data_IF_848960730089
#
_entry.id   IF_848960730089
#
_cell.length_a   1.000
_cell.length_b   1.000
_cell.length_c   1.000
_cell.angle_alpha   90.00
_cell.angle_beta   90.00
_cell.angle_gamma   90.00
#
_symmetry.space_group_name_H-M   'P 1'
#
loop_
_entity.id
_entity.type
_entity.pdbx_description
1 polymer ?
#
# COMPACT_ATOMS: atom_id res chain seq x y z
N UNK A 1 47.20 -28.51 -8.17
CA UNK A 1 47.11 -26.86 -8.03
C UNK A 1 46.09 -26.67 -9.47
N UNK A 2 45.18 -26.48 -9.22
CA UNK A 2 44.20 -26.06 -10.29
C UNK A 2 44.20 -24.51 -9.86
N UNK A 3 44.51 -23.45 -10.78
CA UNK A 3 44.35 -22.35 -10.89
C UNK A 3 43.45 -21.41 -11.54
N UNK A 4 42.47 -20.93 -10.90
CA UNK A 4 41.03 -20.30 -11.47
C UNK A 4 41.30 -19.12 -11.80
N UNK A 5 41.07 -18.59 -13.12
CA UNK A 5 41.28 -17.21 -14.32
C UNK A 5 40.15 -16.79 -13.88
N UNK A 6 40.35 -15.47 -13.15
CA UNK A 6 39.07 -14.53 -13.41
C UNK A 6 38.92 -13.56 -14.02
N UNK A 7 37.90 -13.72 -14.93
CA UNK A 7 37.71 -12.85 -16.15
C UNK A 7 36.90 -11.41 -15.61
N UNK A 8 37.48 -9.94 -15.93
CA UNK A 8 36.95 -8.89 -15.61
C UNK A 8 35.63 -8.31 -16.47
N UNK A 9 34.32 -8.22 -15.74
CA UNK A 9 33.50 -8.01 -16.32
C UNK A 9 33.01 -5.91 -16.79
N UNK A 10 33.19 -5.89 -17.69
CA UNK A 10 33.11 -4.91 -18.39
C UNK A 10 31.82 -3.62 -17.54
N UNK A 11 32.60 -2.63 -17.33
CA UNK A 11 32.05 -1.69 -16.77
C UNK A 11 30.62 -0.50 -18.05
N UNK A 12 29.15 -0.50 -17.65
CA UNK A 12 28.12 -0.16 -18.05
C UNK A 12 27.97 1.23 -18.53
N UNK A 13 28.75 1.44 -19.72
CA UNK A 13 28.78 3.38 -20.08
C UNK A 13 27.49 4.20 -20.11
N UNK A 14 27.45 5.12 -19.87
CA UNK A 14 27.05 6.16 -19.34
C UNK A 14 25.68 6.45 -20.29
N UNK A 15 25.00 6.66 -19.91
CA UNK A 15 23.50 7.28 -20.47
C UNK A 15 23.80 8.61 -20.76
N UNK A 16 23.30 9.54 -21.85
CA UNK A 16 23.25 10.33 -22.13
C UNK A 16 22.30 11.03 -21.79
N UNK A 17 22.07 12.50 -20.90
CA UNK A 17 21.02 13.23 -20.31
C UNK A 17 20.67 14.16 -21.22
N UNK A 18 19.69 14.27 -22.41
CA UNK A 18 18.83 15.45 -23.13
C UNK A 18 18.11 15.95 -22.63
N UNK A 19 19.37 17.28 -22.54
CA UNK A 19 18.08 18.58 -21.86
C UNK A 19 17.59 19.39 -23.01
N UNK A 20 16.11 19.02 -22.79
CA UNK A 20 15.01 20.02 -23.88
C UNK A 20 14.61 21.54 -23.00
N UNK A 21 15.35 22.16 -23.81
CA UNK A 21 14.78 23.80 -23.67
C UNK A 21 13.75 24.23 -24.61
N UNK A 22 12.91 24.49 -23.40
CA UNK A 22 11.55 25.45 -24.06
C UNK A 22 11.98 26.91 -24.17
N UNK A 23 12.19 26.66 -25.87
CA UNK A 23 12.13 28.23 -25.92
C UNK A 23 10.52 28.79 -25.66
N UNK A 24 10.16 30.15 -24.61
CA UNK A 24 9.16 30.82 -24.50
C UNK A 24 8.60 31.81 -25.81
N UNK A 25 7.71 31.86 -26.38
CA UNK A 25 7.29 32.12 -27.78
C UNK A 25 6.24 33.62 -27.02
N UNK A 26 6.77 34.63 -27.67
CA UNK A 26 6.01 35.81 -26.85
C UNK A 26 4.61 36.26 -27.73
N UNK A 27 3.55 36.81 -27.53
CA UNK A 27 2.70 36.93 -28.31
C UNK A 27 2.46 38.51 -28.29
N UNK A 28 1.80 38.85 -29.43
CA UNK A 28 1.97 40.39 -29.82
C UNK A 28 0.65 41.24 -29.44
N UNK A 29 1.10 42.35 -28.78
CA UNK A 29 -0.03 43.21 -28.34
C UNK A 29 -1.16 43.23 -29.24
N UNK A 30 -2.30 43.41 -28.88
CA UNK A 30 -3.52 43.81 -29.11
C UNK A 30 -3.75 45.28 -28.78
N UNK A 31 -3.67 46.08 -30.01
CA UNK A 31 -4.57 47.49 -29.97
C UNK A 31 -5.80 47.82 -30.03
N UNK A 32 -6.55 48.00 -28.61
CA UNK A 32 -7.63 48.35 -28.25
C UNK A 32 -8.31 49.93 -29.25
N UNK A 33 -9.29 49.62 -30.07
CA UNK A 33 -10.37 50.56 -30.71
C UNK A 33 -11.52 50.47 -29.95
N UNK A 34 -11.73 52.03 -29.16
CA UNK A 34 -13.48 52.06 -28.65
C UNK A 34 -14.00 51.92 -29.25
N UNK A 35 -15.41 50.83 -29.22
CA UNK A 35 -16.56 50.22 -29.56
C UNK A 35 -17.51 51.15 -28.51
N UNK A 36 -18.72 51.80 -29.07
CA UNK A 36 -19.41 52.33 -28.68
C UNK A 36 -20.60 51.72 -27.93
N UNK A 37 -20.82 52.38 -26.80
CA UNK A 37 -22.18 51.18 -25.60
C UNK A 37 -23.53 51.11 -26.23
N UNK A 38 -24.03 50.36 -26.82
CA UNK A 38 -25.64 50.29 -27.11
C UNK A 38 -25.76 49.17 -25.76
N UNK A 39 -27.07 49.89 -25.08
CA UNK A 39 -27.56 49.42 -23.51
C UNK A 39 -28.45 48.30 -24.32
N UNK A 40 -28.05 47.34 -23.94
CA UNK A 40 -28.78 45.55 -24.14
C UNK A 40 -29.43 45.61 -23.27
N UNK A 41 -30.91 45.11 -23.04
CA UNK A 41 -31.71 44.81 -21.81
C UNK A 41 -31.41 43.50 -21.54
N UNK A 42 -30.85 43.69 -20.25
CA UNK A 42 -30.75 42.34 -19.38
C UNK A 42 -31.82 41.45 -19.10
N UNK A 43 -31.46 39.99 -19.68
CA UNK A 43 -32.96 39.00 -19.50
C UNK A 43 -32.44 38.49 -18.17
N UNK A 44 -33.95 38.67 -17.52
CA UNK A 44 -33.79 38.05 -16.21
C UNK A 44 -33.76 36.34 -16.02
N UNK A 45 -33.06 36.60 -14.71
CA UNK A 45 -32.98 34.79 -15.29
C UNK A 45 -33.93 34.09 -14.10
N UNK A 46 -34.74 33.21 -15.02
CA UNK A 46 -35.91 32.41 -14.34
C UNK A 46 -35.13 31.31 -13.79
N UNK A 47 -35.48 31.72 -12.13
CA UNK A 47 -34.92 30.32 -10.94
C UNK A 47 -35.19 28.63 -11.92
N UNK A 48 -35.04 28.25 -12.33
CA UNK A 48 -35.07 26.87 -12.84
C UNK A 48 -34.93 25.98 -10.96
N UNK A 49 -35.61 25.36 -10.85
CA UNK A 49 -35.42 24.49 -9.31
C UNK A 49 -34.99 23.47 -10.00
N UNK A 50 -33.75 22.88 -10.07
CA UNK A 50 -32.79 22.01 -10.02
C UNK A 50 -33.43 21.25 -9.12
N UNK A 51 -33.51 19.77 -9.12
CA UNK A 51 -34.43 18.61 -8.68
C UNK A 51 -33.09 17.98 -7.83
N UNK A 52 -33.13 18.07 -6.05
CA UNK A 52 -32.13 17.80 -5.32
C UNK A 52 -32.21 16.32 -5.10
N UNK A 53 -31.45 15.96 -5.54
CA UNK A 53 -31.03 14.08 -5.63
C UNK A 53 -30.93 13.80 -4.33
N UNK A 54 -31.68 13.55 -3.49
CA UNK A 54 -31.37 12.56 -1.95
C UNK A 54 -30.46 11.91 -2.26
N UNK A 55 -29.20 11.41 -1.76
CA UNK A 55 -28.54 10.69 -1.87
C UNK A 55 -29.06 9.01 -1.41
N UNK A 56 -29.98 8.04 -1.71
CA UNK A 56 -30.36 6.73 -1.30
C UNK A 56 -29.02 6.31 -0.77
N UNK A 57 -28.74 5.73 0.38
CA UNK A 57 -27.74 4.80 0.94
C UNK A 57 -28.41 3.50 0.72
N UNK A 58 -26.89 3.37 -0.73
CA UNK A 58 -27.10 1.87 -0.84
C UNK A 58 -26.18 1.11 -0.12
N UNK A 59 -27.05 -0.07 0.42
CA UNK A 59 -26.66 -1.00 1.22
C UNK A 59 -25.72 -1.78 0.40
N UNK A 60 -24.68 -1.36 0.25
CA UNK A 60 -23.22 -2.38 -0.20
C UNK A 60 -23.45 -3.82 -0.05
N UNK A 61 -23.82 -4.82 -0.45
CA UNK A 61 -23.70 -6.21 0.10
C UNK A 61 -22.14 -6.75 0.86
N UNK A 62 -22.87 -6.86 2.02
CA UNK A 62 -21.37 -7.25 2.91
C UNK A 62 -21.03 -8.57 1.94
N UNK A 63 -19.97 -9.12 1.57
CA UNK A 63 -19.70 -9.81 0.74
C UNK A 63 -19.02 -11.34 2.39
N UNK A 64 -20.24 -12.30 1.92
CA UNK A 64 -19.77 -13.31 3.18
C UNK A 64 -18.88 -14.03 2.73
N UNK A 65 -17.61 -13.14 3.70
CA UNK A 65 -16.57 -14.20 3.48
C UNK A 65 -16.67 -15.45 4.39
N UNK A 66 -15.74 -16.59 4.29
CA UNK A 66 -15.55 -17.50 4.97
C UNK A 66 -14.52 -17.57 6.32
N UNK A 67 -15.00 -17.22 7.23
CA UNK A 67 -14.11 -16.42 8.24
C UNK A 67 -13.60 -17.76 8.97
N UNK A 68 -12.82 -19.14 8.43
CA UNK A 68 -11.84 -19.46 8.78
C UNK A 68 -11.03 -19.09 10.28
N UNK A 69 -10.15 -18.12 9.91
CA UNK A 69 -9.61 -17.43 11.05
C UNK A 69 -9.83 -16.03 11.53
N UNK A 70 -9.07 -15.74 12.62
CA UNK A 70 -9.59 -14.29 13.08
C UNK A 70 -7.78 -14.18 13.25
N UNK A 71 -8.10 -13.05 13.59
CA UNK A 71 -6.48 -12.16 14.07
C UNK A 71 -6.49 -12.83 15.68
N UNK A 72 -5.32 -13.09 15.83
CA UNK A 72 -4.77 -13.83 17.31
C UNK A 72 -5.20 -13.13 18.36
N UNK A 73 -5.66 -13.05 19.67
CA UNK A 73 -5.77 -11.88 20.90
C UNK A 73 -4.19 -11.76 21.59
N UNK A 74 -4.38 -10.93 21.62
CA UNK A 74 -2.99 -10.29 21.42
C UNK A 74 -2.49 -9.46 20.67
N UNK A 75 -2.62 -9.45 19.22
CA UNK A 75 -2.32 -9.10 17.93
C UNK A 75 -3.49 -7.83 17.70
N UNK A 76 -2.68 -6.58 16.70
CA UNK A 76 -1.17 -6.68 16.58
C UNK A 76 -0.50 -6.47 17.44
N UNK A 77 1.00 -6.47 17.04
CA UNK A 77 2.09 -6.08 18.88
C UNK A 77 2.76 -5.28 17.50
N UNK A 78 3.35 -3.76 18.14
CA UNK A 78 3.88 -3.24 17.54
C UNK A 78 5.43 -3.08 18.25
N UNK A 79 6.53 -3.00 17.46
CA UNK A 79 8.10 -3.09 17.85
C UNK A 79 8.92 -2.29 17.22
N UNK A 80 10.06 -2.41 17.13
CA UNK A 80 11.35 -2.19 16.82
C UNK A 80 11.65 -3.13 15.68
N UNK A 81 11.67 -2.92 14.67
CA UNK A 81 12.33 -4.38 13.27
C UNK A 81 13.49 -4.70 13.91
N UNK A 82 13.48 -5.94 14.05
CA UNK A 82 14.86 -6.92 14.89
C UNK A 82 15.47 -7.56 13.49
N UNK A 83 14.63 -7.41 12.35
CA UNK A 83 15.18 -8.76 11.35
C UNK A 83 15.79 -8.02 10.63
N UNK A 84 15.79 -6.39 10.27
CA UNK A 84 16.17 -5.78 9.53
C UNK A 84 17.35 -4.55 10.68
N UNK A 85 17.79 -4.70 11.40
CA UNK A 85 18.37 -4.07 12.43
C UNK A 85 19.18 -3.03 11.96
N UNK A 86 19.64 -3.24 10.40
CA UNK A 86 20.90 -2.21 9.83
C UNK A 86 19.89 -0.94 8.99
N UNK A 87 18.52 -1.21 8.55
CA UNK A 87 17.55 -0.32 8.00
C UNK A 87 17.78 0.55 9.19
N UNK A 88 17.22 0.49 10.37
CA UNK A 88 16.74 1.04 11.65
C UNK A 88 15.52 1.63 10.82
N UNK A 89 15.46 2.90 11.25
CA UNK A 89 14.11 3.97 10.80
C UNK A 89 14.29 3.88 9.42
N UNK A 90 14.93 3.15 8.49
CA UNK A 90 14.68 3.19 6.82
C UNK A 90 13.84 2.15 6.58
N UNK A 91 12.79 1.76 7.14
CA UNK A 91 12.21 0.50 7.33
C UNK A 91 10.82 0.38 7.79
N UNK A 92 9.77 0.07 7.09
CA UNK A 92 8.80 -0.31 7.73
C UNK A 92 7.96 -1.57 7.40
N UNK A 93 7.43 -2.04 8.03
CA UNK A 93 6.70 -3.15 7.50
C UNK A 93 5.89 -4.29 8.61
N UNK A 94 5.18 -5.18 7.93
CA UNK A 94 3.96 -6.03 8.56
C UNK A 94 4.58 -7.55 8.44
N UNK A 95 4.66 -8.09 9.76
CA UNK A 95 5.02 -9.58 9.53
C UNK A 95 3.63 -10.22 10.52
N UNK A 96 3.86 -11.64 10.28
CA UNK A 96 3.07 -12.35 11.49
C UNK A 96 3.22 -13.74 11.15
N UNK A 97 2.66 -14.81 12.08
CA UNK A 97 2.73 -16.08 11.32
C UNK A 97 0.84 -16.50 11.42
N UNK A 98 0.47 -17.50 10.65
CA UNK A 98 -0.80 -18.19 10.95
C UNK A 98 -0.45 -19.16 11.78
N UNK A 99 -1.86 -19.64 12.46
CA UNK A 99 -1.83 -20.99 13.47
C UNK A 99 -3.56 -21.66 13.08
N UNK A 100 -3.48 -22.85 13.64
CA UNK A 100 -3.90 -23.85 13.76
C UNK A 100 -4.99 -23.45 15.47
N UNK A 101 -5.96 -24.32 15.41
CA UNK A 101 -6.78 -24.36 16.80
C UNK A 101 -6.11 -24.37 17.58
N UNK A 102 -5.42 -25.30 17.84
CA UNK A 102 -4.38 -26.02 18.90
C UNK A 102 -2.78 -25.21 18.82
N UNK A 103 -2.60 -23.97 18.31
CA UNK A 103 -1.57 -23.30 18.25
C UNK A 103 -0.41 -23.73 17.52
N UNK A 104 -0.47 -24.98 16.51
CA UNK A 104 0.54 -25.46 15.35
C UNK A 104 0.43 -24.51 14.81
N UNK A 105 1.87 -24.53 14.30
CA UNK A 105 2.25 -22.52 12.80
C UNK A 105 1.57 -23.53 11.67
N UNK A 106 0.91 -22.95 10.67
CA UNK A 106 0.69 -23.45 9.53
C UNK A 106 1.70 -22.78 8.28
N UNK A 107 1.92 -23.72 7.87
CA UNK A 107 2.54 -23.34 6.13
C UNK A 107 1.86 -23.45 4.55
N UNK A 108 1.95 -23.12 3.71
CA UNK A 108 1.18 -22.71 2.47
C UNK A 108 0.01 -21.67 2.64
N UNK A 109 -0.36 -21.27 3.34
CA UNK A 109 -1.38 -20.02 3.44
C UNK A 109 -1.03 -18.56 2.27
N UNK A 110 -1.52 -17.99 1.89
CA UNK A 110 -0.83 -16.66 1.07
C UNK A 110 -1.69 -15.53 2.07
N UNK A 111 -0.91 -14.85 2.42
CA UNK A 111 -1.06 -13.35 3.14
C UNK A 111 -0.99 -12.18 1.97
N UNK A 112 -2.16 -11.73 1.54
CA UNK A 112 -2.24 -10.39 0.67
C UNK A 112 -2.24 -9.16 1.53
N UNK A 113 -1.30 -7.68 1.38
CA UNK A 113 -1.47 -6.97 1.83
C UNK A 113 -1.93 -6.14 0.58
N UNK A 114 -2.80 -5.15 1.09
CA UNK A 114 -3.06 -4.06 -0.19
C UNK A 114 -3.77 -2.30 0.49
N UNK A 115 -3.62 -1.78 -0.19
CA UNK A 115 -3.65 -0.50 0.25
C UNK A 115 -3.13 0.65 0.01
N UNK A 116 -3.07 1.59 0.13
CA UNK A 116 -2.04 3.15 -0.11
C UNK A 116 -1.09 2.95 1.13
N UNK A 117 -0.27 3.41 0.94
CA UNK A 117 1.55 3.70 2.16
C UNK A 117 2.16 4.66 1.36
N UNK A 118 2.57 6.31 1.75
CA UNK A 118 2.90 7.05 1.31
C UNK A 118 2.66 7.31 0.01
N UNK A 119 1.15 7.74 -0.40
CA UNK A 119 0.73 7.81 -1.68
C UNK A 119 0.84 6.50 -2.81
N UNK A 120 1.64 5.91 -2.73
CA UNK A 120 1.54 4.63 -3.93
C UNK A 120 0.83 3.36 -3.39
N UNK A 121 0.20 2.51 -4.10
CA UNK A 121 -0.55 1.67 -4.15
C UNK A 121 0.59 0.65 -3.13
N UNK A 122 -0.30 -0.14 -2.84
CA UNK A 122 0.12 -1.37 -2.38
C UNK A 122 -0.46 -2.76 -2.23
N UNK A 123 0.28 -3.84 -3.07
CA UNK A 123 -0.49 -4.67 -3.49
C UNK A 123 0.58 -6.20 -3.42
N UNK A 124 0.73 -6.92 -2.19
CA UNK A 124 1.60 -7.71 -1.92
C UNK A 124 1.41 -9.10 -2.01
N UNK A 125 2.03 -10.20 -2.03
CA UNK A 125 1.27 -11.51 -1.61
C UNK A 125 3.00 -11.89 -0.78
N UNK A 126 2.55 -12.41 0.13
CA UNK A 126 3.60 -13.25 0.98
C UNK A 126 2.67 -14.73 1.62
N UNK A 127 3.95 -15.82 0.78
CA UNK A 127 3.18 -17.19 1.15
C UNK A 127 3.72 -17.70 2.83
N UNK A 128 3.07 -18.51 3.62
CA UNK A 128 3.24 -18.74 5.06
C UNK A 128 4.35 -19.43 5.09
N UNK A 129 5.26 -19.52 5.51
CA UNK A 129 6.65 -20.24 5.81
C UNK A 129 7.66 -20.35 4.57
N UNK A 130 8.11 -18.95 4.10
CA UNK A 130 8.83 -19.07 2.97
C UNK A 130 9.65 -17.79 3.58
N UNK A 131 9.62 -17.07 4.31
CA UNK A 131 10.50 -15.96 4.76
C UNK A 131 11.98 -16.71 5.09
N UNK A 132 13.06 -16.50 4.66
CA UNK A 132 14.56 -16.56 4.88
C UNK A 132 14.81 -16.57 6.74
N UNK A 133 15.10 -17.84 6.95
CA UNK A 133 15.41 -17.93 8.78
C UNK A 133 14.39 -17.91 9.55
N UNK A 134 13.32 -17.84 9.34
CA UNK A 134 12.03 -18.02 9.56
C UNK A 134 12.39 -17.13 11.63
N UNK A 135 12.72 -15.66 11.16
CA UNK A 135 13.09 -14.95 12.20
C UNK A 135 11.70 -14.71 13.06
N UNK A 136 10.29 -15.38 12.47
CA UNK A 136 9.25 -14.49 13.05
C UNK A 136 8.76 -15.82 13.47
N UNK A 137 9.56 -17.10 12.99
CA UNK A 137 9.06 -18.54 13.63
C UNK A 137 8.17 -19.34 12.15
N UNK A 138 8.14 -20.26 12.15
CA UNK A 138 7.43 -21.09 11.33
C UNK A 138 5.76 -20.92 11.06
N UNK A 139 5.94 -21.01 9.93
CA UNK A 139 4.17 -20.27 9.06
C UNK A 139 4.35 -18.50 9.13
N UNK A 140 5.54 -17.93 9.02
CA UNK A 140 5.32 -17.05 8.94
C UNK A 140 5.24 -16.46 7.70
N UNK A 141 5.03 -14.90 7.63
CA UNK A 141 4.98 -14.24 6.50
C UNK A 141 5.49 -12.74 6.79
N UNK A 142 5.60 -12.01 6.17
CA UNK A 142 6.55 -10.81 5.73
C UNK A 142 6.18 -9.94 4.65
N UNK A 143 6.23 -8.76 4.93
CA UNK A 143 5.98 -7.60 4.18
C UNK A 143 6.76 -5.95 4.81
N UNK A 144 7.77 -5.54 3.87
CA UNK A 144 8.43 -4.51 3.53
C UNK A 144 7.32 -3.61 2.57
N UNK A 145 7.12 -2.44 3.29
CA UNK A 145 6.06 -1.79 3.01
C UNK A 145 7.01 0.09 2.52
N UNK A 146 7.81 -0.17 3.11
CA UNK A 146 8.14 1.36 2.75
C UNK A 146 9.70 1.43 3.29
N UNK A 147 10.51 2.63 3.22
CA UNK A 147 11.92 2.91 3.37
C UNK A 147 11.83 4.13 3.96
N UNK A 148 10.87 4.37 4.92
CA UNK A 148 10.18 5.85 5.28
C UNK A 148 8.78 5.49 6.68
N UNK A 149 9.19 5.57 8.17
CA UNK A 149 8.30 5.55 8.89
C UNK A 149 7.18 6.44 8.96
N UNK A 150 5.97 6.09 8.94
CA UNK A 150 4.50 7.17 8.24
C UNK A 150 3.93 6.29 9.24
N UNK A 151 2.86 7.27 9.64
CA UNK A 151 1.35 7.30 10.33
C UNK A 151 0.82 6.74 9.56
N UNK A 152 -0.42 5.79 9.26
CA UNK A 152 -1.68 5.76 8.76
C UNK A 152 -2.13 5.09 9.68
N UNK A 153 -3.83 4.97 9.34
CA UNK A 153 -5.01 4.42 9.74
C UNK A 153 -6.19 3.75 8.56
N UNK A 154 -6.24 2.77 8.65
CA UNK A 154 -7.05 2.08 7.53
C UNK A 154 -6.85 2.55 6.37
N UNK A 155 -5.78 2.54 6.03
CA UNK A 155 -5.15 2.45 4.55
C UNK A 155 -4.51 1.58 4.01
N UNK A 156 -4.17 0.51 4.81
CA UNK A 156 -3.99 -0.77 4.47
C UNK A 156 -4.83 -1.77 5.15
N UNK A 157 -4.76 -3.06 3.99
CA UNK A 157 -5.54 -4.22 4.74
C UNK A 157 -4.40 -5.47 4.48
N UNK A 158 -4.61 -6.19 5.55
CA UNK A 158 -4.54 -7.59 5.40
C UNK A 158 -5.29 -8.76 5.60
N UNK A 159 -5.14 -9.63 4.55
CA UNK A 159 -5.93 -10.66 4.53
C UNK A 159 -5.38 -12.42 3.95
N UNK A 160 -6.00 -13.32 4.45
CA UNK A 160 -5.67 -14.54 4.34
C UNK A 160 -6.17 -15.16 3.20
N UNK A 161 -5.54 -16.25 2.24
CA UNK A 161 -6.11 -17.06 1.73
C UNK A 161 -5.66 -18.41 1.51
N UNK A 162 -6.13 -19.52 1.20
CA UNK A 162 -5.65 -20.74 1.58
C UNK A 162 -5.02 -21.09 0.17
N UNK A 163 -4.30 -22.23 -0.42
CA UNK A 163 -3.35 -22.28 -1.43
C UNK A 163 -4.02 -22.62 -2.46
N UNK A 164 -5.84 -22.67 -2.42
CA UNK A 164 -6.43 -22.53 -4.09
C UNK A 164 -6.59 -21.17 -4.10
N UNK A 165 -6.61 -20.48 -3.71
CA UNK A 165 -6.92 -18.67 -3.41
C UNK A 165 -8.28 -18.95 -3.04
N UNK A 166 -8.60 -19.02 -2.51
CA UNK A 166 -10.43 -18.87 -1.36
C UNK A 166 -9.67 -18.28 -0.35
N UNK A 167 -10.67 -16.72 0.17
CA UNK A 167 -10.68 -16.28 1.01
C UNK A 167 -10.63 -16.74 2.63
N UNK A 168 -10.21 -16.75 3.70
CA UNK A 168 -10.25 -17.46 4.96
C UNK A 168 -10.56 -16.37 6.00
N UNK A 169 -10.25 -15.35 6.03
CA UNK A 169 -10.21 -14.23 6.69
C UNK A 169 -11.39 -13.09 5.82
N UNK A 170 -11.97 -12.08 6.65
CA UNK A 170 -12.09 -10.62 6.01
C UNK A 170 -10.87 -10.38 5.86
N UNK A 171 -10.96 -8.79 5.08
CA UNK A 171 -9.59 -7.78 5.12
C UNK A 171 -9.68 -7.33 6.63
N UNK A 172 -8.57 -6.88 6.94
CA UNK A 172 -8.62 -6.45 8.57
C UNK A 172 -7.29 -5.22 8.36
N UNK A 173 -7.64 -4.45 9.20
CA UNK A 173 -6.93 -3.13 8.67
C UNK A 173 -5.87 -2.70 9.80
N UNK A 174 -5.00 -2.08 8.79
CA UNK A 174 -3.84 -1.86 9.43
C UNK A 174 -3.61 -0.45 9.83
N UNK A 175 -2.58 -0.26 11.17
CA UNK A 175 -2.31 0.57 11.72
C UNK A 175 -0.55 0.90 11.51
N UNK A 176 -0.01 1.73 11.33
CA UNK A 176 1.12 2.19 10.87
C UNK A 176 1.86 3.18 12.17
N UNK A 177 2.93 3.86 12.06
CA UNK A 177 3.64 4.39 13.29
C UNK A 177 4.44 5.23 12.33
N UNK A 178 4.53 6.59 12.56
CA UNK A 178 5.83 7.56 12.55
C UNK A 178 7.14 7.26 13.34
N UNK A 179 7.06 5.98 13.91
CA UNK A 179 8.37 5.80 15.14
C UNK A 179 8.64 4.52 15.07
N UNK A 180 10.03 4.83 15.07
CA UNK A 180 11.21 3.54 14.37
C UNK A 180 11.01 2.39 15.56
N UNK A 181 9.99 2.89 17.25
CA UNK A 181 9.97 1.78 18.01
C UNK A 181 8.95 1.17 17.92
N UNK A 182 7.75 1.22 16.52
CA UNK A 182 7.02 1.17 16.42
C UNK A 182 7.07 0.48 14.46
N UNK A 183 8.02 0.52 13.88
CA UNK A 183 8.68 0.34 12.77
C UNK A 183 7.97 -1.05 12.08
N UNK A 184 7.86 -2.62 13.03
CA UNK A 184 7.67 -3.19 12.53
C UNK A 184 5.99 -3.77 13.43
N UNK A 185 4.96 -3.98 12.56
CA UNK A 185 3.59 -4.50 12.93
C UNK A 185 3.86 -6.45 12.82
N UNK A 186 3.74 -7.18 13.98
CA UNK A 186 3.24 -8.08 14.34
C UNK A 186 1.77 -8.56 14.33
N UNK A 187 1.06 -9.08 13.38
CA UNK A 187 0.00 -9.28 12.92
C UNK A 187 -0.46 -11.08 12.90
N UNK A 188 -0.62 -11.46 13.82
CA UNK A 188 -0.80 -13.25 14.24
C UNK A 188 -2.01 -13.67 13.63
N UNK A 189 -2.66 -14.64 12.90
CA UNK A 189 -3.95 -15.23 12.81
C UNK A 189 -4.28 -16.74 13.47
N UNK A 190 -5.48 -17.11 13.84
CA UNK A 190 -5.67 -18.17 14.56
C UNK A 190 -7.03 -19.09 13.50
N UNK A 191 -6.77 -20.17 13.52
CA UNK A 191 -8.18 -20.77 12.71
C UNK A 191 -9.21 -20.92 14.19
N UNK A 192 -10.58 -21.06 14.01
CA UNK A 192 -11.46 -20.65 14.43
C UNK A 192 -11.99 -21.84 15.18
#
# INVERSE_FOLDING_TARGET
TATVEYTATEEPTATEQITQTLEATSSPEATATPEEETATATPTSTATNTPTFTPTNTITPTEAYNELFEVQPGSPVYMTNFVHPDAGCNWQGVAGQVFSSNGSPLVGYVARLTGTYNGVTVNMLGLTGLVENEPYGPGSFEFAIGSTVLDSQDLLYIQLFDATGIEVTAPVALTTYSSCSKNLQIINFVAK
#
